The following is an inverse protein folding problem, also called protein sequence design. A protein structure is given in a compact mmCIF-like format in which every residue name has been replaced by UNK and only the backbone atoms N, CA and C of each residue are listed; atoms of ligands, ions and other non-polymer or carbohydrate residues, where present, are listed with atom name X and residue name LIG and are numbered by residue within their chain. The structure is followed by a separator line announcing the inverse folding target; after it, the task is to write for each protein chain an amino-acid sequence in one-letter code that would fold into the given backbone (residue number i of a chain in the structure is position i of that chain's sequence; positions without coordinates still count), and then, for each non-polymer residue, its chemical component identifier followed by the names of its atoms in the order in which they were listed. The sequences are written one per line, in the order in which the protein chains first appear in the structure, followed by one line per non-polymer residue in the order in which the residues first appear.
data_IF_697118095555
#
_entry.id   IF_697118095555
#
_cell.length_a   1.000
_cell.length_b   1.000
_cell.length_c   1.000
_cell.angle_alpha   90.00
_cell.angle_beta   90.00
_cell.angle_gamma   90.00
#
_symmetry.space_group_name_H-M   'P 1'
#
loop_
_entity.id
_entity.type
_entity.pdbx_description
1 polymer ?
#
# COMPACT_ATOMS: atom_id res chain seq x y z
N UNK A 1 38.68 -53.65 64.08
CA UNK A 1 39.71 -53.40 62.78
C UNK A 1 40.36 -52.05 62.46
N UNK A 2 41.78 -51.31 62.82
CA UNK A 2 42.38 -50.44 63.39
C UNK A 2 41.93 -49.38 62.38
N UNK A 3 41.78 -47.83 63.01
CA UNK A 3 41.33 -46.78 62.68
C UNK A 3 42.75 -46.11 62.58
N UNK A 4 43.03 -45.73 61.13
CA UNK A 4 44.18 -44.58 61.03
C UNK A 4 44.91 -44.06 62.10
N UNK A 5 46.10 -43.67 61.92
CA UNK A 5 47.10 -42.71 62.30
C UNK A 5 47.89 -41.94 61.17
N UNK A 6 47.94 -40.11 61.60
CA UNK A 6 48.38 -39.16 60.83
C UNK A 6 50.01 -38.77 60.36
N UNK A 7 49.80 -37.60 59.35
CA UNK A 7 50.81 -36.58 59.24
C UNK A 7 52.41 -36.91 59.28
N UNK A 8 53.02 -36.86 58.13
CA UNK A 8 54.26 -36.84 58.80
C UNK A 8 54.81 -35.37 57.41
N UNK A 9 56.10 -34.57 58.14
CA UNK A 9 56.22 -32.99 57.78
C UNK A 9 57.00 -33.08 56.30
N UNK A 10 56.87 -32.21 55.62
CA UNK A 10 57.68 -31.58 54.91
C UNK A 10 58.45 -30.08 54.98
N UNK A 11 60.02 -30.77 54.94
CA UNK A 11 60.94 -29.28 54.88
C UNK A 11 61.19 -28.17 53.98
N UNK A 12 61.86 -26.76 54.40
CA UNK A 12 61.65 -25.90 53.21
C UNK A 12 62.48 -25.81 52.16
N UNK A 13 62.20 -25.10 51.31
CA UNK A 13 63.66 -24.20 50.77
C UNK A 13 62.94 -23.33 49.61
N UNK A 14 63.24 -22.29 50.05
CA UNK A 14 63.60 -20.89 49.33
C UNK A 14 62.93 -20.94 47.60
N UNK A 15 62.00 -19.49 47.61
CA UNK A 15 62.54 -18.28 46.86
C UNK A 15 63.29 -18.29 45.76
N UNK A 16 61.95 -17.97 44.52
CA UNK A 16 62.58 -17.36 43.53
C UNK A 16 61.29 -16.21 43.21
N UNK A 17 61.84 -14.92 43.11
CA UNK A 17 60.79 -14.24 43.08
C UNK A 17 60.83 -14.37 41.26
N UNK A 18 59.49 -13.87 40.55
CA UNK A 18 59.24 -13.63 39.03
C UNK A 18 58.13 -12.69 39.11
N UNK A 19 58.52 -11.12 38.78
CA UNK A 19 56.86 -10.69 38.59
C UNK A 19 56.56 -11.14 37.69
N UNK A 20 55.19 -11.17 37.87
CA UNK A 20 53.79 -11.36 36.76
C UNK A 20 54.26 -9.79 36.18
N UNK A 21 54.79 -9.30 34.85
CA UNK A 21 54.05 -8.01 34.04
C UNK A 21 52.90 -8.09 33.47
N UNK A 22 51.65 -7.31 34.35
CA UNK A 22 50.65 -6.80 33.99
C UNK A 22 50.32 -5.94 32.63
N UNK A 23 50.30 -7.53 31.54
CA UNK A 23 49.86 -6.71 30.26
C UNK A 23 48.79 -6.46 30.48
N UNK A 24 48.09 -5.07 29.90
CA UNK A 24 47.03 -4.73 29.56
C UNK A 24 47.02 -4.23 28.57
N UNK A 25 45.85 -5.83 28.02
CA UNK A 25 45.48 -5.48 26.74
C UNK A 25 44.57 -4.30 27.16
N UNK A 26 44.39 -3.26 25.83
CA UNK A 26 43.53 -2.82 25.32
C UNK A 26 42.54 -3.05 24.29
N UNK A 27 41.49 -3.51 24.69
CA UNK A 27 40.48 -3.79 23.75
C UNK A 27 40.12 -2.54 23.12
N UNK A 28 40.53 -2.20 21.80
CA UNK A 28 40.07 -1.37 21.00
C UNK A 28 38.62 -1.62 20.78
N UNK A 29 37.53 -1.57 21.31
CA UNK A 29 36.42 -1.69 20.70
C UNK A 29 35.79 -0.59 19.38
N UNK A 30 36.35 -1.30 18.38
CA UNK A 30 35.62 -0.75 17.24
C UNK A 30 34.19 -0.25 17.39
N UNK A 31 33.33 0.39 18.03
CA UNK A 31 32.47 0.76 17.90
C UNK A 31 31.65 0.83 16.55
N UNK A 32 31.27 0.10 15.67
CA UNK A 32 30.50 0.57 14.91
C UNK A 32 29.30 0.98 14.93
N UNK A 33 29.37 2.02 15.03
CA UNK A 33 28.15 3.25 14.88
C UNK A 33 26.77 2.67 14.21
N UNK A 34 26.28 1.43 14.75
CA UNK A 34 24.89 1.49 13.97
C UNK A 34 24.05 2.90 13.59
N UNK A 35 24.42 3.06 12.94
CA UNK A 35 23.40 3.63 11.81
C UNK A 35 22.02 4.19 12.42
N UNK A 36 21.36 5.11 13.02
CA UNK A 36 19.88 5.48 13.32
C UNK A 36 19.24 4.52 12.75
N UNK A 37 18.63 2.91 13.09
CA UNK A 37 17.36 2.60 12.33
C UNK A 37 15.98 4.17 12.07
N UNK A 38 16.10 4.69 10.58
CA UNK A 38 14.70 5.39 10.39
C UNK A 38 13.81 4.63 10.85
N UNK A 39 13.20 5.28 12.22
CA UNK A 39 11.94 5.00 12.30
C UNK A 39 10.89 5.18 11.40
N UNK A 40 10.04 3.97 10.72
CA UNK A 40 9.14 3.78 9.09
C UNK A 40 8.60 5.48 9.72
N UNK A 41 8.14 6.21 9.01
CA UNK A 41 6.80 7.58 9.11
C UNK A 41 5.96 7.01 9.17
N UNK A 42 5.93 5.87 8.81
CA UNK A 42 4.28 5.12 8.59
C UNK A 42 3.76 5.05 9.71
N UNK A 43 2.47 4.66 9.43
CA UNK A 43 1.44 5.02 10.59
C UNK A 43 0.04 4.43 10.47
N UNK A 44 -0.41 3.34 11.19
CA UNK A 44 -2.08 3.23 11.10
C UNK A 44 -2.36 2.78 12.57
N UNK A 45 -3.76 3.43 12.36
CA UNK A 45 -4.46 3.50 13.54
C UNK A 45 -5.89 2.73 12.89
N UNK A 46 -6.41 1.07 14.04
CA UNK A 46 -7.82 0.70 13.47
C UNK A 46 -8.92 1.08 14.09
N UNK A 47 -9.96 0.81 13.93
CA UNK A 47 -11.13 1.17 14.68
C UNK A 47 -11.67 0.16 15.83
N UNK A 48 -10.06 -0.89 16.45
CA UNK A 48 -10.55 -1.10 17.40
C UNK A 48 -9.78 -0.20 18.90
N UNK A 49 -9.59 0.65 18.14
CA UNK A 49 -8.80 1.85 19.32
C UNK A 49 -9.99 2.53 19.54
N UNK A 50 -10.35 3.09 20.90
CA UNK A 50 -11.09 4.02 21.04
C UNK A 50 -11.01 5.74 21.03
N UNK A 51 -10.22 5.60 20.18
CA UNK A 51 -9.55 7.26 19.78
C UNK A 51 -10.64 7.68 18.36
N UNK A 52 -10.67 6.07 17.54
CA UNK A 52 -11.02 6.45 16.19
C UNK A 52 -12.98 5.91 16.54
N UNK A 53 -13.62 6.36 15.83
CA UNK A 53 -14.81 6.03 15.52
C UNK A 53 -15.04 6.19 13.47
N UNK A 54 -16.44 5.30 13.03
CA UNK A 54 -16.84 5.27 11.63
C UNK A 54 -16.86 7.45 11.64
N UNK A 55 -17.64 7.91 12.29
CA UNK A 55 -17.95 9.33 12.00
C UNK A 55 -16.39 10.34 12.20
N UNK A 56 -15.56 10.25 12.91
CA UNK A 56 -13.81 10.49 12.92
C UNK A 56 -13.58 10.30 11.27
N UNK A 57 -13.43 8.97 11.20
CA UNK A 57 -13.23 8.42 9.59
C UNK A 57 -13.50 9.50 8.68
N UNK A 58 -14.98 9.24 8.58
CA UNK A 58 -15.60 9.94 7.73
C UNK A 58 -15.26 11.20 7.57
N UNK A 59 -14.91 12.18 8.58
CA UNK A 59 -14.75 13.20 8.81
C UNK A 59 -13.18 14.03 8.17
N UNK A 60 -12.48 12.62 8.33
CA UNK A 60 -11.19 13.07 7.88
C UNK A 60 -11.04 12.94 6.79
N UNK A 61 -11.86 11.86 5.79
CA UNK A 61 -12.12 11.95 4.36
C UNK A 61 -12.62 13.27 4.21
N UNK A 62 -13.31 13.51 4.41
CA UNK A 62 -14.15 15.10 4.20
C UNK A 62 -13.55 16.18 4.23
N UNK A 63 -13.17 16.89 2.91
CA UNK A 63 -12.40 18.42 2.52
C UNK A 63 -13.73 19.51 3.65
N UNK A 64 -12.28 20.31 3.02
CA UNK A 64 -13.21 21.71 4.22
C UNK A 64 -14.46 22.23 3.61
N UNK A 65 -15.48 22.74 4.61
CA UNK A 65 -16.91 23.04 4.41
C UNK A 65 -17.68 21.82 4.04
N UNK A 66 -17.21 20.45 4.02
CA UNK A 66 -18.48 19.15 3.53
C UNK A 66 -18.16 19.03 5.67
N UNK A 67 -19.91 18.66 5.44
CA UNK A 67 -20.27 18.68 7.24
C UNK A 67 -20.55 16.86 6.89
N UNK A 68 -20.28 16.28 7.21
CA UNK A 68 -20.45 14.69 7.84
C UNK A 68 -21.84 14.34 8.81
N UNK A 69 -22.24 13.57 8.69
CA UNK A 69 -23.35 12.63 9.39
C UNK A 69 -23.50 11.00 9.28
N UNK A 70 -24.05 10.56 10.01
CA UNK A 70 -24.44 9.07 10.21
C UNK A 70 -23.74 8.31 9.91
N UNK A 71 -22.45 8.37 10.17
CA UNK A 71 -21.07 7.74 9.98
C UNK A 71 -21.22 5.93 10.46
N UNK A 72 -21.64 5.32 10.06
CA UNK A 72 -21.55 3.81 10.34
C UNK A 72 -20.13 2.96 9.89
N UNK A 73 -20.04 1.93 10.57
CA UNK A 73 -18.90 1.23 10.13
C UNK A 73 -19.41 -0.49 10.38
N UNK A 74 -19.38 -1.24 9.24
CA UNK A 74 -19.36 -2.74 9.53
C UNK A 74 -18.60 -3.71 8.89
N UNK A 75 -17.99 -4.68 9.29
CA UNK A 75 -16.45 -5.44 9.39
C UNK A 75 -15.83 -5.51 10.82
N UNK A 76 -14.86 -6.36 10.61
CA UNK A 76 -13.60 -6.60 11.99
C UNK A 76 -13.46 -4.87 12.10
N UNK A 77 -13.21 -4.53 13.53
CA UNK A 77 -12.63 -3.06 13.67
C UNK A 77 -10.90 -2.95 13.61
N UNK A 78 -10.62 -3.72 12.85
CA UNK A 78 -8.97 -4.08 12.53
C UNK A 78 -9.04 -3.70 11.00
N UNK A 79 -10.40 -4.54 9.92
CA UNK A 79 -10.53 -3.78 8.63
C UNK A 79 -10.54 -2.37 8.46
N UNK A 80 -10.84 -1.46 9.42
CA UNK A 80 -10.81 0.15 8.89
C UNK A 80 -10.00 1.45 9.95
N UNK A 81 -9.61 1.98 9.77
CA UNK A 81 -8.78 2.92 10.18
C UNK A 81 -7.94 4.11 9.44
N UNK A 82 -7.35 4.84 10.38
CA UNK A 82 -6.57 6.10 9.54
C UNK A 82 -5.13 5.36 9.19
N UNK A 83 -4.76 5.92 8.20
CA UNK A 83 -2.93 5.84 8.15
C UNK A 83 -2.52 6.80 7.52
N UNK A 84 -1.35 6.82 7.83
CA UNK A 84 -0.23 7.71 7.06
C UNK A 84 1.01 7.61 6.71
N UNK A 85 1.99 8.29 6.35
CA UNK A 85 3.01 8.64 5.99
C UNK A 85 3.57 7.04 4.77
N UNK A 86 2.59 7.22 4.24
CA UNK A 86 3.27 5.86 3.28
C UNK A 86 3.84 6.91 1.72
N UNK A 87 4.85 6.26 1.00
CA UNK A 87 6.03 6.67 0.42
C UNK A 87 5.09 7.37 -0.81
N UNK A 88 5.46 8.42 -1.15
CA UNK A 88 4.83 8.94 -2.25
C UNK A 88 5.46 9.18 -3.76
N UNK A 89 6.28 8.56 -3.64
CA UNK A 89 6.98 8.39 -5.09
C UNK A 89 6.45 6.97 -5.93
N UNK A 90 5.06 6.74 -6.02
CA UNK A 90 4.59 6.03 -6.59
C UNK A 90 2.74 6.87 -7.07
N UNK A 91 2.48 7.72 -6.81
CA UNK A 91 1.03 8.78 -7.31
C UNK A 91 0.14 8.09 -6.19
N UNK A 92 0.10 7.69 -5.02
CA UNK A 92 -0.50 6.72 -4.25
C UNK A 92 -1.04 8.00 -3.07
N UNK A 93 -2.35 7.64 -2.49
CA UNK A 93 -3.06 8.21 -1.34
C UNK A 93 -1.80 8.13 -0.22
N UNK A 94 -0.90 9.27 0.25
CA UNK A 94 -0.14 8.84 1.53
C UNK A 94 -0.48 9.01 3.10
N UNK A 95 -2.36 9.42 3.03
CA UNK A 95 -2.24 9.78 4.17
C UNK A 95 -4.12 9.97 3.57
N UNK A 96 -4.78 8.78 5.06
CA UNK A 96 -6.65 9.27 4.85
C UNK A 96 -6.62 8.32 6.29
N UNK A 97 -7.86 7.55 5.09
CA UNK A 97 -8.94 6.16 5.66
C UNK A 97 -8.89 5.29 4.97
N UNK A 98 -8.20 3.96 5.51
CA UNK A 98 -8.44 2.53 4.70
C UNK A 98 -9.20 1.95 5.28
N UNK A 99 -10.17 0.82 3.99
CA UNK A 99 -10.63 -0.44 4.39
C UNK A 99 -9.96 -0.97 3.97
N UNK A 100 -9.88 -2.72 4.34
CA UNK A 100 -8.98 -3.56 3.72
C UNK A 100 -10.09 -4.71 4.37
N UNK A 101 -9.68 -5.81 3.13
CA UNK A 101 -10.47 -7.59 3.79
C UNK A 101 -9.70 -7.62 4.54
N UNK A 102 -8.05 -7.24 4.91
CA UNK A 102 -7.47 -8.05 5.91
C UNK A 102 -7.36 -6.99 7.12
N UNK A 103 -6.06 -6.93 7.62
CA UNK A 103 -6.18 -6.04 8.61
C UNK A 103 -5.10 -4.41 8.74
N UNK A 104 -5.12 -4.04 8.90
CA UNK A 104 -4.24 -2.33 9.33
C UNK A 104 -3.53 -2.29 10.17
N UNK A 105 -3.33 -3.31 10.96
CA UNK A 105 -2.39 -3.45 12.28
C UNK A 105 -1.85 -4.83 12.41
N UNK A 106 -0.33 -5.11 12.68
CA UNK A 106 -0.17 -5.98 12.70
C UNK A 106 -1.00 -6.86 13.86
N UNK A 107 -0.29 -8.41 14.04
CA UNK A 107 -1.31 -8.90 15.12
C UNK A 107 -0.52 -8.90 16.45
N UNK A 108 -1.30 -8.49 17.78
CA UNK A 108 -0.39 -8.83 18.94
C UNK A 108 -0.56 -10.05 19.18
N UNK A 109 0.83 -10.78 19.49
CA UNK A 109 1.14 -12.30 19.53
C UNK A 109 0.83 -12.30 21.41
N UNK A 110 0.20 -11.45 21.95
CA UNK A 110 0.07 -11.52 23.50
C UNK A 110 -1.99 -11.80 23.28
N UNK A 111 -2.60 -10.77 22.21
CA UNK A 111 -4.09 -10.91 22.13
C UNK A 111 -4.17 -12.18 21.52
N UNK A 112 -5.29 -12.70 22.55
CA UNK A 112 -6.31 -14.03 22.65
C UNK A 112 -7.07 -13.64 20.42
N UNK A 113 -7.32 -12.41 20.44
CA UNK A 113 -8.70 -12.30 19.47
C UNK A 113 -7.58 -12.59 18.17
N UNK A 114 -6.09 -12.36 18.27
CA UNK A 114 -4.97 -11.85 16.65
C UNK A 114 -4.95 -13.13 16.30
N UNK A 115 -6.11 -13.91 15.75
CA UNK A 115 -5.82 -15.73 15.78
C UNK A 115 -5.66 -15.70 13.99
N UNK A 116 -6.27 -14.85 13.14
CA UNK A 116 -6.75 -14.49 11.80
C UNK A 116 -6.29 -13.69 11.38
N UNK A 117 -5.40 -12.83 11.64
CA UNK A 117 -4.11 -12.13 10.37
C UNK A 117 -2.90 -12.22 11.12
N UNK A 118 -1.77 -12.06 10.30
CA UNK A 118 -0.34 -11.65 10.95
C UNK A 118 -0.06 -10.60 11.11
N UNK A 119 0.40 -9.35 9.91
CA UNK A 119 0.74 -8.30 9.73
C UNK A 119 -0.11 -7.41 9.16
N UNK A 120 -0.07 -5.75 9.32
CA UNK A 120 -1.05 -5.01 8.71
C UNK A 120 -0.95 -5.51 6.87
N UNK A 121 -1.88 -5.26 5.92
CA UNK A 121 -2.09 -5.15 5.11
C UNK A 121 -1.52 -3.93 4.00
N UNK A 122 -1.35 -3.04 5.10
CA UNK A 122 -1.04 -1.56 4.33
C UNK A 122 0.87 -0.90 4.63
N UNK A 123 1.05 -1.70 5.72
CA UNK A 123 2.24 -0.99 6.57
C UNK A 123 3.32 -1.94 5.71
N UNK A 124 4.07 -1.06 5.00
CA UNK A 124 5.46 -1.50 4.51
C UNK A 124 6.97 -2.11 5.46
N UNK A 125 7.49 -2.56 5.48
CA UNK A 125 8.21 -2.85 3.84
C UNK A 125 7.54 -4.34 3.25
N UNK A 126 7.09 -4.16 1.76
CA UNK A 126 6.65 -5.52 1.33
C UNK A 126 7.44 -6.61 1.48
N UNK A 127 7.20 -7.22 2.62
CA UNK A 127 7.68 -8.28 3.13
C UNK A 127 7.24 -9.90 2.45
N UNK A 128 5.52 -9.58 2.33
CA UNK A 128 5.26 -11.26 1.99
C UNK A 128 4.51 -10.97 0.72
N UNK A 129 4.06 -12.04 -0.19
CA UNK A 129 3.46 -11.39 -1.39
C UNK A 129 1.83 -12.25 -0.74
N UNK A 130 1.98 -12.57 0.78
CA UNK A 130 -0.04 -12.91 1.18
C UNK A 130 0.44 -12.22 2.69
N UNK A 131 -0.59 -11.92 2.95
CA UNK A 131 -0.45 -11.56 4.89
C UNK A 131 -1.64 -12.26 5.46
N UNK A 132 -2.59 -12.93 4.55
CA UNK A 132 -3.81 -14.07 5.24
C UNK A 132 -4.34 -13.42 6.36
N UNK A 133 -5.23 -12.35 5.55
CA UNK A 133 -6.54 -12.20 6.96
C UNK A 133 -7.63 -12.84 6.28
N UNK A 134 -7.94 -13.75 7.21
CA UNK A 134 -8.78 -14.87 6.87
C UNK A 134 -9.78 -14.44 8.40
N UNK A 135 -10.34 -12.72 8.27
CA UNK A 135 -11.39 -12.68 9.58
C UNK A 135 -12.23 -13.15 9.83
N UNK A 136 -13.08 -14.04 8.89
CA UNK A 136 -14.22 -15.04 9.00
C UNK A 136 -15.65 -14.48 9.11
N UNK A 137 -15.29 -12.87 8.56
CA UNK A 137 -16.32 -11.75 8.89
C UNK A 137 -17.51 -12.46 7.19
N UNK A 138 -18.51 -11.78 7.36
CA UNK A 138 -19.42 -11.87 6.36
C UNK A 138 -19.16 -11.19 5.26
N UNK A 139 -19.33 -11.78 4.00
CA UNK A 139 -19.03 -10.76 2.58
C UNK A 139 -20.74 -10.02 2.77
N UNK A 140 -20.42 -9.53 1.47
CA UNK A 140 -21.90 -8.29 1.48
C UNK A 140 -22.70 -8.25 0.05
N UNK A 141 -23.66 -8.94 0.30
CA UNK A 141 -24.59 -8.82 -1.37
C UNK A 141 -24.77 -7.68 -1.93
N UNK A 142 -23.85 -6.95 -1.95
CA UNK A 142 -24.28 -5.87 -3.08
C UNK A 142 -23.16 -5.79 -3.93
N UNK A 143 -22.38 -6.56 -3.07
CA UNK A 143 -20.44 -7.01 -3.58
C UNK A 143 -20.49 -8.40 -4.09
N UNK A 144 -21.01 -8.95 -3.64
CA UNK A 144 -21.62 -10.48 -4.53
C UNK A 144 -22.16 -10.27 -5.66
N UNK A 145 -23.07 -9.53 -6.35
CA UNK A 145 -23.84 -9.31 -7.26
C UNK A 145 -23.24 -8.68 -8.04
N UNK A 146 -21.71 -7.62 -7.81
CA UNK A 146 -21.04 -6.60 -8.58
C UNK A 146 -19.82 -7.68 -8.86
N UNK A 147 -19.44 -8.56 -7.80
CA UNK A 147 -18.27 -9.23 -8.70
C UNK A 147 -18.55 -10.65 -9.46
N UNK A 148 -20.07 -11.20 -9.41
CA UNK A 148 -20.82 -12.05 -9.36
C UNK A 148 -19.76 -13.66 -8.99
N UNK A 149 -19.51 -13.46 -7.51
CA UNK A 149 -18.98 -14.61 -7.23
C UNK A 149 -18.99 -14.40 -5.56
N UNK A 150 -19.11 -15.50 -4.76
CA UNK A 150 -19.59 -15.31 -3.13
C UNK A 150 -18.06 -14.11 -2.48
N UNK A 151 -18.98 -13.39 -1.79
CA UNK A 151 -17.49 -12.60 -0.62
C UNK A 151 -18.05 -12.56 0.31
N UNK A 152 -16.53 -12.55 1.04
CA UNK A 152 -16.29 -13.05 2.56
C UNK A 152 -15.41 -10.93 3.20
N UNK A 153 -15.21 -11.48 4.31
CA UNK A 153 -14.81 -10.16 5.24
C UNK A 153 -14.79 -8.64 4.49
N UNK A 154 -16.17 -8.59 4.50
CA UNK A 154 -16.43 -7.22 4.16
C UNK A 154 -16.65 -5.77 5.16
N UNK A 155 -15.70 -5.04 4.57
CA UNK A 155 -15.28 -4.00 5.27
C UNK A 155 -16.17 -2.58 4.97
N UNK A 156 -17.52 -2.10 5.28
CA UNK A 156 -18.45 -1.37 5.04
C UNK A 156 -17.73 0.05 5.90
N UNK A 157 -17.78 1.36 4.75
CA UNK A 157 -18.27 2.54 5.92
C UNK A 157 -19.12 3.34 4.79
N UNK A 158 -20.10 3.87 5.62
CA UNK A 158 -21.45 4.81 5.05
C UNK A 158 -21.27 6.13 5.99
N UNK A 159 -21.74 6.72 5.25
CA UNK A 159 -22.15 8.12 5.65
C UNK A 159 -22.61 8.96 4.78
N UNK A 160 -23.37 9.74 5.33
CA UNK A 160 -24.13 11.16 4.96
C UNK A 160 -23.20 12.40 4.91
N UNK A 161 -23.10 13.44 3.50
CA UNK A 161 -22.56 14.15 3.32
C UNK A 161 -23.38 15.47 2.78
N UNK A 162 -23.62 16.76 3.15
CA UNK A 162 -24.52 17.94 2.54
C UNK A 162 -23.72 18.14 1.67
N UNK A 163 -24.20 18.35 -0.22
CA UNK A 163 -23.37 19.13 -1.29
C UNK A 163 -23.74 20.17 -0.88
N UNK A 164 -22.65 21.11 -1.14
CA UNK A 164 -21.94 22.08 -1.32
C UNK A 164 -22.11 22.68 -2.97
N UNK A 165 -21.81 21.94 -4.13
CA UNK A 165 -22.23 22.12 -5.11
C UNK A 165 -23.08 20.77 -5.94
N UNK A 166 -22.95 21.02 -7.24
CA UNK A 166 -23.90 19.63 -8.31
C UNK A 166 -22.80 18.78 -8.51
N UNK A 167 -21.31 18.72 -8.31
CA UNK A 167 -20.67 17.85 -8.56
C UNK A 167 -20.30 16.98 -7.52
N UNK A 168 -20.25 16.06 -6.74
CA UNK A 168 -19.64 15.29 -5.87
C UNK A 168 -18.04 14.47 -6.09
N UNK A 169 -16.83 14.66 -5.51
CA UNK A 169 -15.73 13.54 -5.81
C UNK A 169 -14.97 13.75 -4.61
N UNK A 170 -14.91 11.75 -5.01
CA UNK A 170 -14.00 11.67 -3.91
C UNK A 170 -12.39 11.15 -4.47
N UNK A 171 -11.73 11.29 -4.04
CA UNK A 171 -9.69 10.79 -3.81
C UNK A 171 -10.19 9.35 -3.45
N UNK A 172 -9.52 8.50 -4.25
CA UNK A 172 -9.33 6.86 -3.82
C UNK A 172 -7.95 5.89 -4.31
N UNK A 173 -7.05 5.63 -3.44
CA UNK A 173 -6.38 4.53 -4.04
C UNK A 173 -6.76 3.12 -4.16
N UNK A 174 -6.31 1.89 -4.70
CA UNK A 174 -6.41 0.73 -4.51
C UNK A 174 -5.07 -0.10 -4.29
N UNK A 175 -4.74 -0.99 -3.52
CA UNK A 175 -3.55 -1.91 -3.54
C UNK A 175 -4.58 -3.21 -3.10
N UNK A 176 -3.64 -4.12 -3.34
CA UNK A 176 -3.76 -5.50 -3.27
C UNK A 176 -2.29 -6.71 -3.50
N UNK A 177 -2.78 -7.86 -2.87
CA UNK A 177 -1.71 -8.54 -2.69
C UNK A 177 -1.49 -9.30 -4.15
N UNK A 178 -2.93 -9.43 -4.76
CA UNK A 178 -3.35 -10.41 -5.92
C UNK A 178 -2.67 -9.83 -7.31
N UNK A 179 -2.09 -8.47 -7.33
CA UNK A 179 -0.73 -8.67 -8.50
C UNK A 179 0.24 -9.55 -8.25
N UNK A 180 0.12 -10.31 -6.99
CA UNK A 180 1.44 -11.47 -7.00
C UNK A 180 1.26 -12.69 -8.24
N UNK A 181 1.92 -13.28 -8.27
CA UNK A 181 1.83 -14.86 -8.99
C UNK A 181 2.47 -16.43 -8.44
N UNK A 182 1.01 -16.91 -8.07
CA UNK A 182 0.69 -18.82 -7.67
C UNK A 182 2.12 -19.46 -7.29
N UNK A 183 2.73 -19.06 -8.26
CA UNK A 183 3.88 -20.16 -8.03
C UNK A 183 5.04 -19.76 -8.34
N UNK A 184 6.61 -20.19 -8.33
CA UNK A 184 7.76 -19.58 -8.65
C UNK A 184 8.14 -20.17 -10.66
N UNK A 185 7.23 -21.15 -10.52
CA UNK A 185 7.42 -21.79 -12.14
C UNK A 185 5.47 -21.40 -13.08
N UNK A 186 4.81 -21.04 -12.06
CA UNK A 186 4.02 -20.00 -13.08
C UNK A 186 3.61 -18.87 -12.26
N UNK A 187 4.31 -17.84 -12.84
CA UNK A 187 4.32 -15.94 -12.47
C UNK A 187 2.83 -15.79 -12.64
N UNK A 188 1.72 -16.21 -12.99
CA UNK A 188 0.80 -15.60 -13.39
C UNK A 188 0.08 -15.17 -12.33
N UNK A 189 -0.66 -13.81 -12.16
CA UNK A 189 -1.11 -12.99 -10.96
C UNK A 189 -1.66 -13.90 -10.61
N UNK A 190 -2.57 -13.88 -8.65
CA UNK A 190 -3.18 -14.17 -8.46
C UNK A 190 -4.73 -13.78 -9.23
N UNK A 191 -5.28 -12.38 -9.55
CA UNK A 191 -6.60 -12.16 -10.54
C UNK A 191 -6.31 -12.98 -11.67
N UNK A 192 -5.64 -13.45 -12.34
CA UNK A 192 -5.51 -14.62 -13.45
C UNK A 192 -6.54 -15.54 -13.45
N UNK A 193 -6.52 -16.61 -12.00
CA UNK A 193 -7.23 -17.43 -11.43
C UNK A 193 -8.41 -17.29 -11.03
N UNK A 194 -8.95 -15.99 -10.68
CA UNK A 194 -10.05 -15.65 -10.42
C UNK A 194 -10.56 -14.75 -8.93
N UNK A 195 -8.80 -14.77 -8.19
CA UNK A 195 -8.68 -14.07 -6.91
C UNK A 195 -9.29 -12.54 -7.62
N UNK A 196 -10.14 -11.96 -7.22
CA UNK A 196 -10.35 -10.56 -7.90
C UNK A 196 -11.15 -9.56 -6.64
N UNK A 197 -10.60 -9.10 -5.30
CA UNK A 197 -11.46 -8.67 -4.51
C UNK A 197 -12.43 -7.48 -4.77
N UNK A 198 -13.34 -7.24 -5.04
CA UNK A 198 -14.20 -6.33 -5.26
C UNK A 198 -14.73 -4.97 -4.51
N UNK A 199 -14.08 -4.11 -4.87
CA UNK A 199 -14.27 -2.53 -4.72
C UNK A 199 -15.91 -2.06 -5.13
N UNK A 200 -16.60 -1.20 -4.50
CA UNK A 200 -17.82 -0.68 -4.67
C UNK A 200 -17.76 0.26 -3.80
N UNK A 201 -17.72 2.10 -4.45
CA UNK A 201 -18.17 3.34 -4.04
C UNK A 201 -19.33 3.39 -4.97
N UNK A 202 -20.15 3.90 -3.56
CA UNK A 202 -21.30 4.82 -4.15
C UNK A 202 -21.83 5.81 -3.98
N UNK A 203 -22.57 6.96 -4.74
CA UNK A 203 -22.81 7.94 -4.24
C UNK A 203 -24.42 7.73 -4.98
N UNK A 204 -25.38 8.04 -3.48
CA UNK A 204 -26.69 7.80 -3.58
C UNK A 204 -27.37 6.55 -4.46
N UNK A 205 -26.28 5.42 -3.70
CA UNK A 205 -26.87 4.29 -4.51
C UNK A 205 -26.51 3.66 -5.91
N UNK A 206 -25.36 4.90 -6.58
CA UNK A 206 -24.53 4.77 -7.76
C UNK A 206 -22.76 4.54 -8.05
N UNK A 207 -22.77 3.49 -8.12
CA UNK A 207 -21.36 3.33 -8.31
C UNK A 207 -20.51 4.53 -9.09
N UNK A 208 -19.21 4.28 -8.77
CA UNK A 208 -18.09 5.74 -9.27
C UNK A 208 -16.73 5.52 -8.76
N UNK A 209 -16.74 3.89 -8.44
CA UNK A 209 -15.19 3.48 -8.74
C UNK A 209 -15.32 3.05 -9.78
N UNK A 210 -14.51 3.86 -11.38
CA UNK A 210 -14.30 3.58 -12.87
C UNK A 210 -13.25 3.52 -12.62
N UNK A 211 -12.82 3.22 -13.04
CA UNK A 211 -11.06 3.32 -14.18
C UNK A 211 -11.73 4.55 -14.97
N UNK A 212 -10.55 5.74 -15.13
CA UNK A 212 -10.97 6.73 -15.41
C UNK A 212 -11.15 6.87 -17.17
N UNK A 213 -12.58 7.36 -17.25
CA UNK A 213 -12.98 7.81 -18.91
C UNK A 213 -13.75 6.44 -18.80
N UNK A 214 -14.32 5.37 -18.41
CA UNK A 214 -14.94 4.25 -18.68
C UNK A 214 -15.99 4.15 -17.18
N UNK A 215 -16.43 2.93 -17.75
CA UNK A 215 -17.42 2.85 -16.89
C UNK A 215 -17.47 1.21 -16.16
N UNK A 216 -16.10 0.81 -15.75
CA UNK A 216 -15.65 -0.63 -15.74
C UNK A 216 -14.63 -0.13 -14.43
N UNK A 217 -15.39 -0.96 -13.43
CA UNK A 217 -15.02 -1.09 -12.13
C UNK A 217 -13.47 -1.20 -11.55
N UNK A 218 -13.26 -0.44 -10.60
CA UNK A 218 -11.59 -0.77 -10.47
C UNK A 218 -11.61 -2.30 -9.55
N UNK A 219 -10.35 -2.69 -10.22
CA UNK A 219 -10.10 -4.25 -9.53
C UNK A 219 -8.59 -4.50 -9.82
N UNK A 220 -8.02 -5.62 -9.40
CA UNK A 220 -6.69 -5.88 -9.94
C UNK A 220 -6.34 -6.60 -10.81
N UNK A 221 -8.03 -6.92 -11.66
CA UNK A 221 -7.98 -7.33 -13.17
C UNK A 221 -8.10 -6.32 -14.20
N UNK A 222 -8.68 -4.63 -13.76
CA UNK A 222 -8.69 -3.94 -14.76
C UNK A 222 -7.80 -2.94 -14.71
N UNK A 223 -7.24 -3.05 -13.53
CA UNK A 223 -6.03 -2.36 -13.37
C UNK A 223 -4.72 -3.09 -13.18
N UNK A 224 -3.68 -3.19 -14.19
CA UNK A 224 -2.83 -4.26 -13.80
C UNK A 224 -0.98 -3.32 -15.00
N UNK A 225 -0.40 -4.35 -14.80
CA UNK A 225 0.66 -4.67 -15.90
C UNK A 225 0.67 -4.65 -17.06
N UNK A 226 -0.65 -4.76 -17.88
CA UNK A 226 -0.97 -4.85 -18.56
C UNK A 226 -1.88 -4.46 -19.23
N UNK A 227 -3.02 -3.81 -18.41
CA UNK A 227 -4.31 -3.45 -18.51
C UNK A 227 -4.21 -1.90 -17.79
N UNK A 228 -4.51 -0.69 -18.51
CA UNK A 228 -4.66 0.75 -17.74
C UNK A 228 -3.68 0.83 -17.11
N UNK A 229 -2.23 0.17 -17.36
CA UNK A 229 -1.15 0.52 -17.34
C UNK A 229 -0.36 1.66 -16.63
N UNK A 230 -1.00 3.13 -17.09
CA UNK A 230 -0.75 4.53 -16.90
C UNK A 230 -1.33 4.81 -15.44
N UNK A 231 -2.59 4.16 -14.73
CA UNK A 231 -2.78 4.15 -13.28
C UNK A 231 -1.88 3.15 -12.39
N UNK A 232 -1.28 2.47 -12.79
CA UNK A 232 -0.95 0.85 -12.37
C UNK A 232 0.45 1.51 -11.53
N UNK A 233 0.74 0.71 -10.31
CA UNK A 233 2.42 1.12 -9.98
C UNK A 233 2.19 -0.78 -9.43
N UNK A 234 3.35 -1.19 -10.12
CA UNK A 234 3.88 -2.40 -9.63
C UNK A 234 4.79 -2.37 -8.23
N UNK A 235 4.44 -2.97 -7.31
CA UNK A 235 5.54 -3.33 -5.99
C UNK A 235 5.59 -4.86 -6.04
N UNK A 236 6.10 -5.56 -7.38
CA UNK A 236 6.29 -7.40 -7.22
C UNK A 236 7.20 -7.39 -8.31
N UNK A 237 7.91 -8.47 -8.12
CA UNK A 237 9.02 -8.64 -9.55
C UNK A 237 9.14 -10.69 -9.52
N UNK A 238 7.93 -10.67 -9.97
CA UNK A 238 7.86 -11.98 -10.28
C UNK A 238 7.08 -12.50 -9.05
N UNK A 239 7.92 -13.67 -8.20
CA UNK A 239 7.88 -13.83 -6.93
C UNK A 239 8.61 -13.35 -5.78
N UNK A 240 8.71 -12.10 -5.89
CA UNK A 240 9.87 -11.43 -4.62
C UNK A 240 8.70 -10.24 -4.27
N UNK A 241 8.68 -9.65 -3.34
CA UNK A 241 8.19 -8.58 -2.97
C UNK A 241 8.96 -7.31 -3.57
N UNK A 242 8.51 -6.24 -3.67
CA UNK A 242 9.00 -5.50 -4.73
C UNK A 242 9.76 -4.57 -2.96
N UNK A 243 10.51 -3.64 -3.40
CA UNK A 243 11.18 -2.41 -2.36
C UNK A 243 10.62 -1.01 -2.23
N UNK A 244 8.95 -0.94 -2.56
CA UNK A 244 7.94 0.57 -2.31
C UNK A 244 7.39 -0.17 -0.73
N UNK A 245 7.81 0.69 0.14
CA UNK A 245 7.62 0.53 1.87
C UNK A 245 6.35 0.84 1.87
N UNK A 246 5.18 -0.24 1.26
CA UNK A 246 3.40 -0.06 1.11
C UNK A 246 3.82 -2.09 1.53
N UNK A 247 2.73 -2.55 2.26
CA UNK A 247 2.64 -4.36 2.09
C UNK A 247 2.44 -4.82 0.50
N UNK A 248 0.84 -4.00 -0.20
CA UNK A 248 0.75 -4.34 -1.34
C UNK A 248 1.82 -4.60 -2.55
N UNK A 249 1.40 -5.84 -2.97
CA UNK A 249 2.05 -6.26 -4.76
C UNK A 249 1.97 -5.82 -5.71
N UNK A 250 0.93 -4.63 -5.79
CA UNK A 250 0.60 -3.62 -6.77
C UNK A 250 -0.22 -3.10 -5.89
N UNK A 251 -0.29 -1.52 -6.68
CA UNK A 251 -1.49 -0.57 -6.21
C UNK A 251 -1.85 0.53 -7.51
N UNK A 252 -3.18 1.13 -7.27
CA UNK A 252 -3.66 2.43 -8.00
C UNK A 252 -2.73 3.93 -7.92
N UNK A 253 -2.55 4.89 -9.20
CA UNK A 253 -2.57 6.21 -9.07
C UNK A 253 -3.82 6.69 -8.29
N UNK A 254 -3.67 7.71 -7.41
CA UNK A 254 -5.42 8.20 -7.10
C UNK A 254 -6.25 8.12 -7.65
N UNK A 255 -7.07 7.65 -7.99
CA UNK A 255 -8.78 7.89 -9.00
C UNK A 255 -9.67 8.84 -8.02
N UNK A 256 -10.40 9.05 -9.29
CA UNK A 256 -11.20 9.96 -8.59
C UNK A 256 -12.89 9.21 -8.65
N UNK A 257 -13.76 9.10 -8.01
CA UNK A 257 -15.05 8.50 -8.27
C UNK A 257 -16.00 10.24 -7.99
N UNK A 258 -16.64 10.51 -8.93
CA UNK A 258 -17.57 11.52 -8.88
C UNK A 258 -18.92 11.06 -9.70
N UNK A 259 -19.94 12.32 -8.96
CA UNK A 259 -20.90 11.67 -9.04
C UNK A 259 -21.99 13.39 -9.30
N UNK A 260 -22.59 13.32 -9.78
CA UNK A 260 -23.53 14.27 -10.46
C UNK A 260 -24.92 14.13 -9.32
N UNK A 261 -24.75 15.48 -8.69
CA UNK A 261 -25.54 15.85 -7.38
C UNK A 261 -26.82 17.16 -6.96
N UNK A 262 -27.23 17.40 -5.94
CA UNK A 262 -27.52 18.42 -6.34
C UNK A 262 -27.35 19.14 -4.49
N UNK A 263 -27.03 20.68 -5.04
CA UNK A 263 -26.23 21.25 -3.97
C UNK A 263 -27.69 21.69 -2.78
N UNK A 264 -27.14 21.37 -1.97
CA UNK A 264 -28.22 21.40 -0.56
C UNK A 264 -28.89 20.12 -0.22
N UNK A 265 -28.81 19.07 -1.23
CA UNK A 265 -29.22 17.63 -0.80
C UNK A 265 -28.41 17.41 0.32
N UNK A 266 -28.92 16.52 1.17
CA UNK A 266 -28.06 15.13 1.89
C UNK A 266 -27.47 14.08 0.64
N UNK A 267 -26.42 13.93 0.61
CA UNK A 267 -25.96 12.45 -0.35
C UNK A 267 -25.89 11.42 0.74
N UNK A 268 -26.07 10.50 0.35
CA UNK A 268 -25.69 8.93 0.82
C UNK A 268 -24.18 8.62 0.17
N UNK A 269 -22.77 8.49 1.19
CA UNK A 269 -21.62 7.30 0.49
C UNK A 269 -21.72 6.21 1.10
N UNK A 270 -21.30 5.36 0.46
CA UNK A 270 -21.07 4.04 0.69
C UNK A 270 -19.79 3.47 0.27
N UNK A 271 -19.10 3.22 0.88
CA UNK A 271 -17.46 2.64 0.33
C UNK A 271 -17.54 1.19 1.17
N UNK A 272 -17.12 0.06 0.13
CA UNK A 272 -17.95 -1.02 0.22
C UNK A 272 -16.12 -1.83 -0.22
N UNK A 273 -15.00 -3.01 0.42
CA UNK A 273 -14.56 -4.08 -0.08
C UNK A 273 -14.88 -5.31 0.60
N UNK A 274 -14.44 -5.91 -0.36
CA UNK A 274 -15.01 -7.58 0.39
C UNK A 274 -13.32 -8.17 -0.63
N UNK A 275 -13.17 -9.63 0.19
CA UNK A 275 -12.20 -10.88 -0.07
C UNK A 275 -13.36 -11.53 -1.27
N UNK A 276 -13.03 -11.97 -2.38
CA UNK A 276 -13.67 -12.76 -3.75
C UNK A 276 -12.66 -14.02 -4.15
N UNK A 277 -13.73 -15.02 -3.29
CA UNK A 277 -13.12 -16.43 -3.43
C UNK A 277 -12.07 -16.86 -2.96
N UNK A 278 -11.38 -16.39 -1.87
CA UNK A 278 -9.80 -16.16 -1.05
C UNK A 278 -9.73 -15.65 0.29
N UNK A 279 -10.02 -15.74 0.96
CA UNK A 279 -9.50 -14.78 1.90
C UNK A 279 -8.01 -14.93 2.72
N UNK A 280 -7.05 -15.00 1.42
CA UNK A 280 -5.30 -15.16 1.55
C UNK A 280 -4.75 -13.43 1.50
N UNK A 281 -5.10 -13.39 0.13
CA UNK A 281 -5.13 -12.04 -0.10
C UNK A 281 -5.58 -10.89 0.27
N UNK A 282 -4.61 -10.09 0.72
CA UNK A 282 -5.78 -9.18 0.79
C UNK A 282 -5.72 -7.85 0.59
N UNK A 283 -6.77 -7.15 -0.17
CA UNK A 283 -7.19 -5.65 -0.81
C UNK A 283 -7.40 -4.98 -0.29
N UNK A 284 -7.22 -3.40 -0.14
CA UNK A 284 -7.02 -2.04 0.25
C UNK A 284 -7.63 -1.17 -0.48
N UNK A 285 -8.35 -0.45 -0.05
CA UNK A 285 -9.19 1.13 -0.24
C UNK A 285 -8.37 2.31 0.61
N UNK A 286 -7.67 2.92 -0.24
CA UNK A 286 -7.22 4.25 0.65
C UNK A 286 -7.93 5.34 0.21
N UNK A 287 -8.80 6.16 0.94
CA UNK A 287 -9.68 7.03 1.15
C UNK A 287 -8.58 8.69 1.19
N UNK A 288 -8.46 9.70 0.53
CA UNK A 288 -7.41 10.46 0.66
C UNK A 288 -8.10 11.70 1.97
N UNK A 289 -7.20 12.04 3.03
CA UNK A 289 -7.91 13.26 3.87
C UNK A 289 -8.33 14.46 2.94
N UNK A 290 -8.95 14.61 3.42
CA UNK A 290 -9.73 15.88 2.80
C UNK A 290 -10.15 15.63 1.58
N UNK A 291 -9.87 14.35 1.18
CA UNK A 291 -10.10 14.10 -0.17
C UNK A 291 -11.60 14.37 -0.68
N UNK A 292 -12.79 14.21 -0.42
CA UNK A 292 -13.97 14.23 -0.38
C UNK A 292 -14.32 15.92 -0.59
N UNK A 293 -14.97 16.03 -1.66
CA UNK A 293 -15.74 17.33 -1.64
C UNK A 293 -16.48 17.70 -2.48
N UNK A 294 -16.92 18.98 -3.23
CA UNK A 294 -17.87 19.27 -4.18
C UNK A 294 -17.65 19.95 -4.89
N UNK A 295 -17.91 20.19 -6.49
CA UNK A 295 -17.43 20.74 -7.56
C UNK A 295 -18.83 21.33 -8.08
N UNK A 296 -18.22 22.19 -8.93
CA UNK A 296 -19.54 23.24 -10.01
C UNK A 296 -19.53 22.52 -11.21
N UNK A 297 -18.53 21.78 -11.48
CA UNK A 297 -18.06 20.40 -12.57
C UNK A 297 -17.53 19.52 -12.90
N UNK A 298 -17.63 18.48 -13.00
CA UNK A 298 -16.54 17.14 -13.11
C UNK A 298 -15.25 17.49 -13.43
N UNK A 299 -14.36 17.02 -12.97
CA UNK A 299 -13.13 17.09 -12.99
C UNK A 299 -12.60 15.99 -14.66
N UNK A 300 -12.12 16.66 -15.45
CA UNK A 300 -11.46 16.34 -16.66
C UNK A 300 -10.40 15.41 -17.10
N UNK A 301 -9.73 16.20 -16.35
CA UNK A 301 -7.98 15.68 -15.95
C UNK A 301 -7.96 15.18 -14.80
N UNK A 302 -8.26 13.78 -14.77
CA UNK A 302 -7.97 12.93 -13.33
C UNK A 302 -6.65 13.31 -12.81
N UNK A 303 -6.05 14.17 -12.31
CA UNK A 303 -4.36 14.27 -11.59
C UNK A 303 -3.59 13.49 -12.34
N UNK A 304 -2.32 14.45 -13.09
CA UNK A 304 -1.47 14.05 -14.04
C UNK A 304 -0.75 13.13 -13.24
N UNK A 305 -0.88 11.03 -14.13
CA UNK A 305 -0.29 10.31 -13.85
C UNK A 305 0.97 10.22 -13.76
N UNK A 306 1.66 11.15 -13.37
CA UNK A 306 3.24 10.79 -12.57
C UNK A 306 4.00 11.72 -11.64
N UNK A 307 2.50 12.81 -11.08
CA UNK A 307 3.49 13.90 -9.73
C UNK A 307 2.75 13.70 -8.88
N UNK A 308 1.59 12.89 -8.75
CA UNK A 308 1.10 12.66 -6.97
C UNK A 308 0.93 13.72 -6.38
N UNK A 309 0.27 14.60 -6.63
CA UNK A 309 -1.41 15.39 -5.95
C UNK A 309 -2.18 15.62 -6.24
N UNK A 310 -3.22 14.52 -6.06
CA UNK A 310 -4.78 14.90 -6.18
C UNK A 310 -5.43 16.11 -5.01
N UNK A 311 -5.85 16.55 -5.59
CA UNK A 311 -6.20 18.09 -4.06
C UNK A 311 -7.64 18.47 -5.30
N UNK A 312 -8.58 18.82 -4.51
CA UNK A 312 -9.76 19.47 -4.60
C UNK A 312 -9.82 20.96 -4.92
N UNK A 313 -9.96 21.39 -6.64
CA UNK A 313 -9.82 22.82 -6.88
C UNK A 313 -9.83 23.44 -5.89
N UNK A 314 -9.56 24.55 -5.44
CA UNK A 314 -9.77 25.69 -4.26
C UNK A 314 -9.83 25.42 -3.20
N UNK A 315 -8.63 24.50 -2.67
CA UNK A 315 -8.50 24.30 -1.53
C UNK A 315 -7.35 24.45 -0.68
N UNK A 316 -6.45 25.45 -1.89
CA UNK A 316 -5.62 26.22 -1.37
C UNK A 316 -5.57 27.23 -0.34
N UNK A 317 -5.47 27.44 0.79
CA UNK A 317 -4.88 28.37 1.67
C UNK A 317 -4.44 29.60 1.44
N UNK A 318 -3.86 29.57 0.05
CA UNK A 318 -2.73 30.35 -0.94
C UNK A 318 -3.70 31.38 -1.34
N UNK A 319 -3.63 33.07 -0.72
CA UNK A 319 -4.33 33.85 -1.84
C UNK A 319 -3.81 34.03 -3.46
N UNK A 320 -2.79 33.77 -3.77
CA UNK A 320 -2.27 33.81 -5.34
C UNK A 320 -2.39 32.74 -6.47
N UNK A 321 -3.44 32.23 -6.24
CA UNK A 321 -3.54 31.49 -7.07
C UNK A 321 -5.26 30.87 -7.32
N UNK A 322 -5.85 31.86 -7.62
CA UNK A 322 -7.81 32.09 -8.23
C UNK A 322 -7.58 32.22 -9.28
N UNK A 323 -8.02 31.07 -10.36
CA UNK A 323 -8.16 31.19 -11.88
C UNK A 323 -9.32 31.86 -11.91
N UNK A 324 -9.99 32.43 -11.19
CA UNK A 324 -11.62 32.87 -11.40
C UNK A 324 -11.04 34.08 -11.48
N UNK A 325 -10.44 35.14 -13.15
CA UNK A 325 -10.85 36.14 -13.69
C UNK A 325 -11.19 35.71 -14.81
N UNK A 326 -12.57 36.20 -14.87
CA UNK A 326 -13.69 36.17 -16.03
C UNK A 326 -12.91 37.03 -16.93
N UNK A 327 -12.71 37.11 -18.14
CA UNK A 327 -12.17 37.98 -19.15
C UNK A 327 -13.67 39.08 -19.90
N UNK A 328 -14.31 39.89 -18.80
CA UNK A 328 -15.15 40.58 -19.09
C UNK A 328 -14.74 41.73 -20.07
N UNK A 329 -14.94 42.29 -20.99
CA UNK A 329 -15.57 43.49 -22.17
C UNK A 329 -14.65 45.32 -20.97
N UNK A 330 -14.45 45.69 -22.37
CA UNK A 330 -14.32 46.92 -22.62
C UNK A 330 -13.75 47.90 -22.47
N UNK A 331 -13.43 48.73 -23.63
CA UNK A 331 -12.18 49.46 -23.95
C UNK A 331 -12.70 50.61 -23.61
N UNK A 332 -11.59 51.60 -23.02
CA UNK A 332 -12.12 53.26 -23.14
C UNK A 332 -11.15 54.37 -22.92
N UNK A 333 -10.16 54.95 -23.09
CA UNK A 333 -9.49 56.05 -23.56
C UNK A 333 -9.16 56.62 -22.13
N UNK A 334 -7.53 57.10 -21.68
CA UNK A 334 -7.51 58.26 -22.09
C UNK A 334 -7.01 58.83 -20.95
N UNK A 335 -5.45 59.45 -20.92
CA UNK A 335 -4.68 60.42 -19.70
C UNK A 335 -3.30 60.34 -19.26
N UNK A 336 -2.55 61.59 -20.11
CA UNK A 336 -0.62 61.39 -20.34
C UNK A 336 -0.47 62.34 -18.93
N UNK A 337 0.60 62.00 -19.07
CA UNK A 337 1.89 62.56 -18.61
C UNK A 337 3.22 62.09 -17.62
N UNK A 338 4.14 61.95 -18.97
CA UNK A 338 5.71 61.52 -18.72
C UNK A 338 6.03 63.22 -18.10
N UNK A 339 7.67 63.30 -17.61
CA UNK A 339 8.86 62.46 -17.67
C UNK A 339 9.82 62.79 -16.02
N UNK A 340 10.83 61.98 -16.53
CA UNK A 340 12.23 62.23 -16.12
C UNK A 340 12.72 61.69 -14.82
N UNK A 341 13.78 60.71 -14.58
CA UNK A 341 15.33 61.08 -15.00
C UNK A 341 16.32 59.99 -14.84
N UNK A 342 16.65 59.59 -15.66
CA UNK A 342 17.84 58.45 -15.70
C UNK A 342 19.36 58.84 -14.82
N UNK A 343 20.30 58.01 -15.13
CA UNK A 343 20.79 57.21 -16.11
C UNK A 343 21.54 56.20 -15.68
N UNK A 344 21.94 55.41 -16.85
CA UNK A 344 22.45 54.25 -17.24
C UNK A 344 23.40 53.80 -17.31
N UNK A 345 24.42 52.77 -16.92
CA UNK A 345 26.17 52.66 -17.59
C UNK A 345 25.63 50.85 -18.40
N UNK A 346 25.24 50.68 -19.34
CA UNK A 346 26.77 50.42 -20.03
C UNK A 346 27.10 48.50 -20.12
N UNK A 347 27.27 48.06 -20.84
CA UNK A 347 27.49 48.10 -22.90
C UNK A 347 27.04 46.52 -23.22
N UNK A 348 27.13 46.55 -24.88
CA UNK A 348 26.23 45.45 -25.48
C UNK A 348 27.31 44.33 -25.53
N UNK A 349 26.75 43.31 -26.41
CA UNK A 349 26.94 42.72 -27.85
C UNK A 349 27.06 41.03 -26.82
N UNK A 350 26.29 40.08 -27.85
CA UNK A 350 25.84 39.82 -28.99
C UNK A 350 25.35 38.73 -29.38
N UNK A 351 24.27 38.41 -30.42
CA UNK A 351 23.65 37.68 -31.74
C UNK A 351 23.90 36.14 -31.75
N UNK A 352 22.89 35.09 -31.82
CA UNK A 352 22.52 34.88 -32.72
C UNK A 352 23.11 33.25 -32.98
N UNK A 353 21.90 32.28 -33.14
CA UNK A 353 22.44 31.27 -33.83
C UNK A 353 20.81 30.11 -33.89
N UNK A 354 19.87 30.25 -34.57
CA UNK A 354 18.90 29.12 -34.51
C UNK A 354 19.46 28.22 -35.88
N UNK A 355 19.08 26.96 -35.43
CA UNK A 355 19.33 26.16 -36.49
C UNK A 355 18.02 24.54 -35.94
N UNK A 356 17.28 24.51 -36.94
CA UNK A 356 16.44 23.16 -37.10
C UNK A 356 16.99 22.17 -37.23
N UNK A 357 16.92 20.78 -37.02
CA UNK A 357 17.26 19.21 -38.05
C UNK A 357 15.71 18.59 -37.28
N UNK A 358 14.74 18.02 -38.58
CA UNK A 358 13.94 17.67 -38.37
C UNK A 358 14.87 15.94 -38.63
N UNK A 359 13.77 15.22 -38.38
CA UNK A 359 13.44 13.47 -38.78
C UNK A 359 14.87 12.62 -39.36
N UNK A 360 14.89 11.50 -38.95
CA UNK A 360 15.07 10.17 -39.86
C UNK A 360 14.90 9.39 -39.01
N UNK A 361 14.13 8.26 -39.28
CA UNK A 361 13.77 6.75 -38.64
C UNK A 361 14.99 5.60 -39.35
N UNK A 362 15.88 4.94 -39.59
CA UNK A 362 16.02 3.72 -40.16
C UNK A 362 15.91 2.36 -39.17
N UNK A 363 14.63 1.80 -40.11
CA UNK A 363 14.71 0.22 -39.59
C UNK A 363 15.94 -0.73 -40.27
N UNK A 364 16.42 -1.85 -39.22
CA UNK A 364 16.68 -3.03 -39.89
C UNK A 364 16.44 -4.07 -39.36
N UNK A 365 15.77 -4.86 -40.18
CA UNK A 365 15.47 -6.40 -39.76
C UNK A 365 16.85 -7.26 -39.97
N UNK A 366 16.58 -8.49 -39.65
CA UNK A 366 17.19 -9.91 -40.64
C UNK A 366 18.26 -10.41 -39.80
N UNK A 367 18.11 -11.74 -39.00
CA UNK A 367 17.59 -12.98 -39.67
C UNK A 367 17.27 -13.71 -37.95
N UNK A 368 16.48 -14.55 -38.65
CA UNK A 368 16.23 -16.20 -37.44
C UNK A 368 17.11 -16.97 -38.65
N UNK A 369 17.93 -17.76 -37.84
CA UNK A 369 18.65 -18.95 -38.02
C UNK A 369 18.07 -19.95 -36.93
N UNK A 370 17.70 -20.79 -37.34
CA UNK A 370 17.38 -22.17 -36.30
C UNK A 370 18.54 -23.32 -36.92
N UNK A 371 19.09 -23.87 -35.95
CA UNK A 371 20.03 -25.15 -35.95
C UNK A 371 20.07 -25.77 -34.69
N UNK A 372 20.35 -27.39 -35.02
CA UNK A 372 19.83 -27.96 -33.82
C UNK A 372 21.31 -28.70 -33.35
N UNK A 373 21.28 -29.49 -32.52
CA UNK A 373 21.78 -30.79 -31.58
C UNK A 373 23.10 -30.35 -32.09
N UNK A 374 24.05 -31.12 -30.82
CA UNK A 374 24.47 -32.30 -30.01
C UNK A 374 25.05 -32.06 -29.16
N UNK A 375 25.40 -32.73 -28.09
CA UNK A 375 25.19 -32.91 -26.82
C UNK A 375 26.85 -32.48 -26.14
N UNK A 376 26.60 -32.45 -24.55
CA UNK A 376 27.82 -32.27 -24.17
C UNK A 376 28.19 -32.05 -22.96
N UNK A 377 28.35 -33.19 -22.05
CA UNK A 377 28.34 -33.19 -20.54
C UNK A 377 29.57 -32.30 -20.03
N UNK A 378 29.26 -32.31 -18.77
CA UNK A 378 30.60 -31.37 -17.32
C UNK A 378 29.76 -31.50 -16.76
N UNK A 379 30.17 -32.95 -15.76
CA UNK A 379 30.67 -33.03 -14.20
C UNK A 379 32.04 -32.40 -14.11
N UNK A 380 31.55 -31.71 -12.61
CA UNK A 380 32.37 -31.22 -11.80
C UNK A 380 32.00 -30.93 -10.40
N UNK A 381 31.63 -31.77 -9.29
CA UNK A 381 32.46 -32.45 -8.41
C UNK A 381 32.81 -31.17 -7.14
N UNK A 382 31.94 -31.45 -6.62
CA UNK A 382 31.47 -32.09 -4.98
C UNK A 382 32.98 -31.73 -3.80
N UNK A 383 32.62 -31.63 -2.78
CA UNK A 383 33.32 -31.63 -1.79
C UNK A 383 32.04 -31.23 -0.73
N UNK A 384 31.40 -32.19 0.21
CA UNK A 384 30.94 -32.79 1.37
C UNK A 384 31.72 -32.06 2.07
N UNK A 385 31.48 -31.92 3.76
CA UNK A 385 30.50 -33.82 4.62
C UNK A 385 30.09 -32.63 6.05
N UNK A 386 29.02 -33.17 6.64
CA UNK A 386 28.48 -34.14 8.03
C UNK A 386 28.30 -32.54 8.88
N UNK A 387 26.96 -32.93 9.19
CA UNK A 387 26.82 -33.73 10.50
C UNK A 387 25.21 -33.31 10.12
N UNK A 388 24.13 -34.44 10.67
CA UNK A 388 23.89 -35.76 11.03
C UNK A 388 23.26 -35.60 11.96
N UNK A 389 21.79 -36.44 11.96
CA UNK A 389 21.15 -37.32 12.28
C UNK A 389 19.70 -36.53 13.39
N UNK A 390 18.45 -36.70 12.62
CA UNK A 390 17.51 -37.30 14.06
C UNK A 390 16.02 -36.57 13.18
N UNK A 391 15.21 -37.33 12.98
CA UNK A 391 14.20 -38.68 13.20
C UNK A 391 13.14 -39.18 12.28
N UNK A 392 14.04 -40.98 12.11
CA UNK A 392 12.28 -41.10 10.29
C UNK A 392 11.58 -41.77 11.79
N UNK A 393 10.00 -41.88 11.68
CA UNK A 393 9.54 -42.95 11.50
C UNK A 393 8.00 -43.50 12.70
N UNK A 394 7.02 -43.08 12.42
CA UNK A 394 5.64 -44.05 11.99
C UNK A 394 4.45 -43.56 11.80
N UNK A 395 4.12 -43.93 10.48
CA UNK A 395 2.65 -44.29 9.91
C UNK A 395 2.47 -45.10 10.19
N UNK A 396 1.19 -45.40 11.06
CA UNK A 396 0.06 -46.24 10.37
C UNK A 396 -1.03 -47.07 11.71
N UNK A 397 -2.25 -46.49 12.15
CA UNK A 397 -3.26 -47.37 12.48
C UNK A 397 -4.45 -46.32 12.32
N UNK A 398 -4.90 -46.33 11.55
CA UNK A 398 -6.70 -46.50 11.41
C UNK A 398 -7.75 -45.75 11.58
N UNK A 399 -8.42 -45.09 10.47
CA UNK A 399 -9.67 -45.82 9.51
C UNK A 399 -11.17 -46.25 10.59
N UNK A 400 -11.56 -45.16 10.49
CA UNK A 400 -12.99 -45.59 10.38
C UNK A 400 -14.04 -46.33 11.09
N UNK A 401 -14.53 -46.16 12.14
CA UNK A 401 -15.78 -46.58 12.34
C UNK A 401 -17.18 -46.10 13.27
N UNK A 402 -17.32 -45.51 12.87
CA UNK A 402 -19.25 -46.06 12.75
C UNK A 402 -19.85 -44.52 14.03
N UNK A 403 -20.32 -44.24 13.60
CA UNK A 403 -22.20 -43.60 14.04
C UNK A 403 -22.73 -44.26 15.49
N UNK A 404 -23.26 -43.70 15.85
CA UNK A 404 -25.03 -43.59 16.64
C UNK A 404 -24.64 -44.29 18.52
N UNK A 405 -24.47 -43.07 19.47
CA UNK A 405 -25.54 -43.15 20.17
C UNK A 405 -26.14 -41.89 20.54
N UNK A 406 -27.61 -41.67 20.38
CA UNK A 406 -28.78 -40.88 20.90
C UNK A 406 -28.46 -40.79 21.98
N UNK A 407 -29.15 -39.44 22.72
CA UNK A 407 -29.87 -39.09 23.87
C UNK A 407 -29.38 -39.52 25.62
N UNK A 408 -29.21 -38.88 25.57
CA UNK A 408 -30.05 -37.35 27.31
C UNK A 408 -28.68 -37.17 28.62
N UNK A 409 -29.05 -35.91 28.19
CA UNK A 409 -28.20 -35.42 29.32
C UNK A 409 -28.67 -33.67 28.87
#
# INVERSE_FOLDING_TARGET
MTTTLPLTRRPERRARRTRPAALLAAALCLGVAAAPASASTQATESLRSSALSAQSLAESVAGPGVTVANATFSGDPVQAGTFSGLPGDGNAVTQGVALTTGSLIDADPQADSDVDFSISSVLGPNDKLTTTGDLGGAGDEALTALSGDDTYDAAVLEFDVTATDSTFVLFYGFGSEEYAGGSSVNPDAWQSRGYKDVLSIEVNGTECAHVPGTDTAVNAATVNDTTNTGYYTSNVSGHSPGSIDVEFNGFTSAMACQAAVTAGQTVHVRVAIADTLDGQLDSTVLLSTQGLGFLSAPITDPCTTTGGTCSLPGGSTDPSTDPSADPSASAGAGGASDPATGPATGAASGTAGVRDARATASLKATQVSASGRDGGLARTGAQTLAWGLGALGLLGAGGVLLLARRRRG
#
